data_IF_596416094239
#
_entry.id   IF_596416094239
#
_cell.length_a   1.000
_cell.length_b   1.000
_cell.length_c   1.000
_cell.angle_alpha   90.00
_cell.angle_beta   90.00
_cell.angle_gamma   90.00
#
_symmetry.space_group_name_H-M   'P 1'
#
loop_
_entity.id
_entity.type
_entity.pdbx_description
1 polymer ?
#
# COMPACT_ATOMS: atom_id res chain seq x y z
N UNK A 1 -10.70 7.56 4.02
CA UNK A 1 -11.85 8.06 4.29
C UNK A 1 -12.01 6.94 5.57
N UNK A 2 -12.12 7.43 6.61
CA UNK A 2 -12.02 6.62 7.77
C UNK A 2 -13.39 5.83 7.69
N UNK A 3 -14.80 6.33 7.35
CA UNK A 3 -15.77 5.72 7.06
C UNK A 3 -15.69 4.32 6.67
N UNK A 4 -14.92 4.60 5.19
CA UNK A 4 -14.61 3.13 4.57
C UNK A 4 -13.95 2.28 5.33
N UNK A 5 -13.14 2.17 5.61
CA UNK A 5 -12.38 1.64 6.37
C UNK A 5 -12.50 0.45 7.53
N UNK A 6 -13.04 1.98 8.65
CA UNK A 6 -12.90 1.69 10.06
C UNK A 6 -14.50 1.48 10.57
N UNK A 7 -15.57 2.33 9.54
CA UNK A 7 -16.94 2.24 9.88
C UNK A 7 -17.82 1.02 9.53
N UNK A 8 -17.26 1.61 7.90
CA UNK A 8 -18.26 0.48 7.16
C UNK A 8 -17.79 -0.73 6.99
N UNK A 9 -16.10 -0.86 6.96
CA UNK A 9 -15.18 -1.62 7.16
C UNK A 9 -15.38 -2.44 6.13
N UNK A 10 -15.16 -1.51 5.08
CA UNK A 10 -15.48 -2.25 3.08
C UNK A 10 -16.82 -3.03 3.18
N UNK A 11 -17.62 -2.83 4.18
CA UNK A 11 -19.20 -3.23 3.94
C UNK A 11 -19.96 -1.63 3.57
N UNK A 12 -21.18 -1.92 2.30
CA UNK A 12 -22.12 -1.24 2.04
C UNK A 12 -21.96 -0.12 1.97
N UNK A 13 -20.10 0.23 1.11
CA UNK A 13 -19.54 1.93 1.42
C UNK A 13 -19.50 2.33 -0.41
N UNK A 14 -20.23 1.35 -1.27
CA UNK A 14 -20.10 1.94 -2.76
C UNK A 14 -20.31 3.26 -2.66
N UNK A 15 -21.36 3.89 -2.08
CA UNK A 15 -21.61 5.06 -2.06
C UNK A 15 -20.05 6.22 -1.77
N UNK A 16 -20.33 5.72 -0.36
CA UNK A 16 -19.26 6.67 0.07
C UNK A 16 -17.29 6.32 -1.15
N UNK A 17 -17.64 5.20 -1.07
CA UNK A 17 -16.13 5.16 -2.03
C UNK A 17 -16.52 5.73 -3.50
N UNK A 18 -16.96 5.73 -4.44
CA UNK A 18 -17.47 6.44 -5.52
C UNK A 18 -17.43 8.21 -5.29
N UNK A 19 -17.74 8.41 -4.19
CA UNK A 19 -17.58 10.06 -3.98
C UNK A 19 -16.36 10.25 -3.51
N UNK A 20 -15.38 9.73 -2.86
CA UNK A 20 -13.91 9.63 -2.87
C UNK A 20 -13.41 9.73 -4.07
N UNK A 21 -14.03 8.54 -4.87
CA UNK A 21 -12.76 8.17 -6.06
C UNK A 21 -13.11 9.53 -6.88
N UNK A 22 -14.24 9.64 -7.06
CA UNK A 22 -14.95 11.12 -7.88
C UNK A 22 -14.04 12.38 -7.56
N UNK A 23 -13.97 12.69 -6.24
CA UNK A 23 -12.95 13.66 -6.04
C UNK A 23 -11.12 13.90 -6.28
N UNK A 24 -10.91 12.45 -6.38
CA UNK A 24 -9.79 11.81 -6.43
C UNK A 24 -9.61 11.60 -7.84
N UNK A 25 -10.41 11.93 -8.64
CA UNK A 25 -9.95 11.62 -10.24
C UNK A 25 -9.55 13.04 -10.58
N UNK A 26 -10.43 14.09 -10.02
CA UNK A 26 -9.44 15.44 -10.34
C UNK A 26 -7.84 15.61 -10.39
N UNK A 27 -7.34 14.99 -9.69
CA UNK A 27 -5.88 14.54 -9.38
C UNK A 27 -5.38 13.42 -10.47
N UNK A 28 -6.41 12.83 -11.26
CA UNK A 28 -5.76 11.38 -12.60
C UNK A 28 -5.35 12.33 -13.40
N UNK A 29 -6.22 13.21 -13.87
CA UNK A 29 -6.67 13.95 -14.99
C UNK A 29 -4.83 14.61 -15.24
N UNK A 30 -4.65 14.97 -14.38
CA UNK A 30 -3.25 15.44 -14.49
C UNK A 30 -1.98 14.86 -14.12
N UNK A 31 -1.70 13.40 -14.27
CA UNK A 31 -1.40 12.33 -13.67
C UNK A 31 -0.24 12.86 -12.58
N UNK A 32 -0.97 12.84 -11.89
CA UNK A 32 -0.49 13.24 -10.11
C UNK A 32 -1.24 12.26 -9.44
N UNK A 33 -1.89 11.49 -9.48
CA UNK A 33 -3.01 10.29 -8.56
C UNK A 33 -1.70 8.20 -9.06
N UNK A 34 -0.71 9.03 -7.56
CA UNK A 34 -0.68 7.81 -7.32
C UNK A 34 -1.40 6.63 -6.94
N UNK A 35 -0.79 5.42 -6.32
CA UNK A 35 -1.61 4.40 -5.68
C UNK A 35 -2.59 4.97 -4.50
N UNK A 36 -3.64 4.74 -4.30
CA UNK A 36 -4.70 5.04 -3.33
C UNK A 36 -4.56 4.08 -2.31
N UNK A 37 -4.61 4.41 -0.89
CA UNK A 37 -4.05 3.63 0.14
C UNK A 37 -5.26 3.36 0.73
N UNK A 38 -5.82 1.99 1.03
CA UNK A 38 -6.45 1.30 1.70
C UNK A 38 -6.11 0.53 2.98
N UNK A 39 -5.78 1.65 3.93
CA UNK A 39 -5.67 1.04 5.20
C UNK A 39 -6.79 0.66 6.38
N UNK A 40 -6.47 -0.36 6.61
CA UNK A 40 -7.75 -1.77 7.75
C UNK A 40 -6.94 -1.45 9.10
N UNK A 41 -7.80 -1.53 9.88
CA UNK A 41 -7.54 -1.45 11.15
C UNK A 41 -6.89 -2.81 11.85
N UNK A 42 -6.47 -2.38 12.87
CA UNK A 42 -5.04 -3.78 13.30
C UNK A 42 -5.98 -5.31 13.64
N UNK A 43 -7.39 -4.29 14.14
CA UNK A 43 -8.42 -5.53 14.04
C UNK A 43 -9.22 -6.45 13.24
N UNK A 44 -9.12 -5.57 12.15
CA UNK A 44 -9.67 -6.56 10.93
C UNK A 44 -9.04 -7.74 10.33
N UNK A 45 -9.81 -8.75 10.42
CA UNK A 45 -9.10 -10.02 10.00
C UNK A 45 -9.75 -10.39 8.65
N UNK A 46 -8.53 -11.23 7.77
CA UNK A 46 -9.07 -11.21 5.87
C UNK A 46 -10.32 -12.07 6.33
N UNK A 47 -11.39 -11.51 5.22
CA UNK A 47 -12.83 -12.11 4.78
C UNK A 47 -12.53 -12.35 3.65
N UNK A 48 -12.82 -13.41 2.42
CA UNK A 48 -11.96 -13.30 1.70
C UNK A 48 -13.20 -13.45 0.60
N UNK A 49 -14.31 -13.10 0.57
CA UNK A 49 -15.71 -12.73 0.00
C UNK A 49 -15.91 -10.92 0.07
N UNK A 50 -15.67 -10.29 1.55
CA UNK A 50 -15.88 -9.41 1.28
C UNK A 50 -14.58 -8.31 0.65
N UNK A 51 -13.66 -9.02 0.84
CA UNK A 51 -12.36 -8.24 -0.25
C UNK A 51 -12.63 -8.28 -1.33
N UNK A 52 -12.93 -9.34 -1.89
CA UNK A 52 -13.65 -9.81 -3.60
C UNK A 52 -14.90 -8.67 -3.74
N UNK A 53 -15.84 -8.73 -3.10
CA UNK A 53 -16.88 -7.98 -3.38
C UNK A 53 -16.64 -6.25 -3.34
N UNK A 54 -15.26 -6.31 -2.28
CA UNK A 54 -14.97 -4.50 -2.17
C UNK A 54 -13.73 -4.21 -3.36
N UNK A 55 -13.56 -4.80 -4.13
CA UNK A 55 -12.46 -4.99 -4.44
C UNK A 55 -13.04 -4.79 -6.56
N UNK A 56 -14.05 -5.49 -6.65
CA UNK A 56 -15.03 -5.22 -7.34
C UNK A 56 -15.31 -4.15 -8.07
N UNK A 57 -15.71 -3.06 -6.18
CA UNK A 57 -16.15 -1.94 -7.06
C UNK A 57 -14.94 -0.69 -6.98
N UNK A 58 -14.04 -1.32 -7.46
CA UNK A 58 -12.55 -0.03 -7.65
C UNK A 58 -12.83 -0.35 -9.66
N UNK A 59 -12.62 1.25 -10.17
CA UNK A 59 -12.95 1.14 -11.11
C UNK A 59 -11.42 1.11 -12.40
N UNK A 60 -11.53 0.71 -13.04
CA UNK A 60 -9.82 0.24 -13.57
C UNK A 60 -8.90 1.39 -13.68
N UNK A 61 -9.43 2.50 -13.80
CA UNK A 61 -7.99 3.49 -13.89
C UNK A 61 -7.36 4.08 -12.50
N UNK A 62 -7.86 3.51 -11.05
CA UNK A 62 -7.35 3.88 -9.71
C UNK A 62 -6.80 2.34 -9.48
N UNK A 63 -5.52 3.04 -9.03
CA UNK A 63 -4.86 1.74 -8.07
C UNK A 63 -4.60 1.82 -7.01
N UNK A 64 -5.15 0.40 -6.14
CA UNK A 64 -5.02 0.31 -4.98
C UNK A 64 -4.10 -0.45 -4.09
N UNK A 65 -3.87 0.31 -2.82
CA UNK A 65 -2.59 -0.42 -2.15
C UNK A 65 -3.40 -0.64 -1.42
N UNK A 66 -3.34 -1.99 -0.04
CA UNK A 66 -3.67 -2.38 1.19
C UNK A 66 -2.73 -2.34 1.87
N UNK A 67 -2.91 -1.49 3.33
CA UNK A 67 -2.09 -1.46 4.23
C UNK A 67 -2.86 -2.28 5.51
N UNK A 68 -2.74 -3.62 5.68
CA UNK A 68 -3.09 -4.46 6.67
C UNK A 68 -2.07 -4.73 8.05
N UNK A 69 -2.55 -5.33 9.29
CA UNK A 69 -1.96 -5.03 10.50
C UNK A 69 -2.20 -6.53 11.03
N UNK A 70 -3.28 -7.27 10.63
CA UNK A 70 -3.89 -8.30 11.29
C UNK A 70 -3.05 -10.02 10.88
N UNK A 71 -2.09 -10.76 11.87
CA UNK A 71 -1.64 -11.61 10.59
C UNK A 71 -2.16 -12.58 10.16
N UNK A 72 -3.56 -12.61 9.79
CA UNK A 72 -4.72 -13.11 9.19
C UNK A 72 -4.57 -13.14 7.15
N UNK A 73 -4.26 -11.87 7.28
CA UNK A 73 -3.92 -11.07 5.73
C UNK A 73 -2.84 -11.62 5.38
N UNK A 74 -1.65 -12.15 6.22
CA UNK A 74 -0.25 -12.88 5.73
C UNK A 74 -0.36 -14.26 4.55
N UNK A 75 -1.26 -14.81 4.00
CA UNK A 75 -1.24 -16.03 3.51
C UNK A 75 -1.68 -16.08 1.54
N UNK A 76 -1.23 -16.79 1.41
CA UNK A 76 -1.23 -16.74 -0.37
C UNK A 76 -2.73 -17.11 -0.86
N UNK A 77 -3.80 -17.15 0.14
CA UNK A 77 -5.13 -16.83 -0.76
C UNK A 77 -5.37 -15.41 -0.27
N UNK A 78 -5.02 -14.51 0.34
CA UNK A 78 -5.11 -12.94 0.39
C UNK A 78 -4.34 -12.21 -0.62
N UNK A 79 -2.75 -13.19 -1.29
CA UNK A 79 -2.25 -12.45 -1.70
C UNK A 79 -2.27 -12.67 -3.35
N UNK A 80 -3.19 -14.17 -3.57
CA UNK A 80 -4.07 -14.39 -4.85
C UNK A 80 -5.15 -13.35 -5.50
N UNK A 81 -6.06 -13.07 -4.72
CA UNK A 81 -7.26 -12.30 -4.45
C UNK A 81 -6.60 -11.00 -4.99
N UNK A 82 -5.57 -10.08 -4.17
CA UNK A 82 -4.86 -9.19 -4.44
C UNK A 82 -4.08 -8.86 -5.92
N UNK A 83 -3.52 -10.14 -5.95
CA UNK A 83 -3.05 -10.25 -7.68
C UNK A 83 -4.26 -10.35 -9.03
N UNK A 84 -5.18 -11.40 -8.60
CA UNK A 84 -6.00 -11.30 -9.40
C UNK A 84 -7.14 -9.72 -9.99
N UNK A 85 -7.18 -8.83 -8.76
CA UNK A 85 -7.37 -7.58 -8.63
C UNK A 85 -6.28 -6.41 -9.26
N UNK A 86 -4.83 -6.76 -9.86
CA UNK A 86 -3.82 -6.03 -9.55
C UNK A 86 -3.82 -5.05 -8.61
N UNK A 87 -3.74 -5.99 -7.38
CA UNK A 87 -4.16 -4.54 -6.06
C UNK A 87 -2.60 -5.04 -5.56
N UNK A 88 -1.94 -3.72 -4.71
CA UNK A 88 -0.62 -3.96 -4.20
C UNK A 88 -1.27 -4.68 -2.61
N UNK A 89 -0.51 -5.25 -1.95
CA UNK A 89 -0.03 -5.45 -0.76
C UNK A 89 0.93 -4.44 -0.39
N UNK A 90 0.53 -3.41 0.81
CA UNK A 90 1.21 -2.65 0.96
C UNK A 90 2.58 -2.76 1.96
N UNK A 91 3.76 -2.74 1.77
CA UNK A 91 5.37 -3.61 2.16
C UNK A 91 5.27 -2.22 3.30
N UNK A 92 4.85 -2.42 4.60
CA UNK A 92 4.89 -1.14 5.86
C UNK A 92 5.36 -2.60 6.94
N UNK A 93 6.84 -1.95 7.47
CA UNK A 93 7.77 -2.10 7.75
C UNK A 93 7.36 -1.42 9.39
N UNK A 94 7.42 -1.92 10.70
CA UNK A 94 7.86 -1.57 11.82
C UNK A 94 8.50 -2.04 12.93
N UNK A 95 9.05 -1.59 13.72
CA UNK A 95 9.57 -2.24 15.18
C UNK A 95 8.82 -3.39 15.71
N UNK A 96 8.23 -3.77 15.64
CA UNK A 96 7.16 -4.87 15.32
C UNK A 96 7.04 -5.83 14.81
N UNK A 97 7.03 -5.67 13.27
CA UNK A 97 6.64 -6.30 12.15
C UNK A 97 7.54 -5.80 10.43
N UNK A 98 7.95 -7.12 10.25
CA UNK A 98 8.46 -6.65 8.85
C UNK A 98 7.57 -7.55 7.88
N UNK A 99 7.39 -6.71 6.72
CA UNK A 99 6.20 -6.85 5.68
C UNK A 99 7.08 -8.21 5.13
N UNK A 100 6.19 -9.42 4.06
CA UNK A 100 6.59 -10.37 3.20
C UNK A 100 7.35 -9.37 2.38
N UNK A 101 7.96 -10.67 1.97
CA UNK A 101 8.78 -9.90 0.27
C UNK A 101 8.12 -10.31 -0.83
N UNK A 102 6.51 -10.00 -1.11
CA UNK A 102 5.62 -10.32 -2.07
C UNK A 102 4.84 -9.20 -2.98
N UNK A 103 5.18 -9.68 -3.91
CA UNK A 103 4.38 -8.53 -4.87
C UNK A 103 2.49 -9.63 -5.49
N UNK A 104 1.86 -8.40 -5.04
CA UNK A 104 0.47 -8.66 -5.59
C UNK A 104 -0.07 -8.05 -6.67
N UNK A 105 1.01 -6.87 -7.27
CA UNK A 105 0.67 -6.01 -8.56
C UNK A 105 1.77 -5.90 -9.19
N UNK A 106 1.92 -5.18 -10.49
CA UNK A 106 2.68 -4.96 -11.34
C UNK A 106 2.96 -3.56 -10.79
N UNK A 107 2.71 -3.12 -9.33
CA UNK A 107 3.80 -1.47 -9.03
C UNK A 107 3.65 -2.67 -7.21
N UNK A 108 4.36 -1.65 -6.75
CA UNK A 108 4.74 -2.09 -5.22
C UNK A 108 4.56 -0.70 -4.64
N UNK A 109 3.96 -0.67 -3.30
CA UNK A 109 3.54 0.14 -2.21
C UNK A 109 4.13 0.05 -1.06
N UNK A 110 5.52 0.85 -0.78
CA UNK A 110 6.42 0.17 0.17
C UNK A 110 5.65 1.72 1.77
N UNK A 111 6.02 1.62 2.84
CA UNK A 111 6.23 3.04 3.67
C UNK A 111 7.38 2.19 4.95
N UNK A 112 7.97 2.85 4.31
CA UNK A 112 9.25 3.08 5.66
C UNK A 112 8.71 3.47 6.71
N UNK A 113 9.29 2.96 7.91
CA UNK A 113 8.76 3.87 9.02
C UNK A 113 9.64 3.35 10.54
N UNK A 114 10.83 2.90 10.53
CA UNK A 114 11.31 2.31 11.71
C UNK A 114 12.06 4.02 11.79
N UNK A 115 12.28 4.17 13.24
CA UNK A 115 12.27 5.65 13.60
C UNK A 115 13.86 5.74 13.13
N UNK A 116 15.07 4.90 12.66
CA UNK A 116 16.40 5.05 12.36
C UNK A 116 16.53 4.28 11.47
N UNK A 117 17.27 4.34 10.27
CA UNK A 117 17.34 3.28 9.60
C UNK A 117 19.53 3.77 9.74
N UNK A 118 19.63 2.52 9.39
CA UNK A 118 21.37 2.25 9.36
C UNK A 118 21.67 2.22 7.67
N UNK A 119 22.37 2.63 6.93
CA UNK A 119 23.07 2.82 5.76
C UNK A 119 22.98 1.32 5.10
N UNK A 120 22.67 0.09 5.92
CA UNK A 120 22.86 -1.09 5.87
C UNK A 120 21.32 -1.48 5.33
N UNK A 121 20.66 -0.87 6.21
CA UNK A 121 18.95 -0.85 5.86
C UNK A 121 18.56 -0.42 5.03
N UNK A 122 18.81 0.89 4.51
CA UNK A 122 18.56 1.46 3.01
C UNK A 122 19.09 0.83 1.76
N UNK A 123 20.41 0.66 2.09
CA UNK A 123 21.03 -0.28 0.65
C UNK A 123 20.29 -1.40 0.49
N UNK A 124 19.48 -2.68 1.60
CA UNK A 124 18.69 -3.66 1.38
C UNK A 124 17.79 -2.90 1.03
N UNK A 125 17.04 -1.92 1.04
CA UNK A 125 15.49 -1.46 0.85
C UNK A 125 15.54 -0.90 -0.74
N UNK A 126 17.50 -0.31 -1.21
CA UNK A 126 17.35 0.22 -2.04
C UNK A 126 17.44 -0.78 -3.45
N UNK A 127 17.91 -1.94 -3.01
CA UNK A 127 18.53 -2.98 -3.85
C UNK A 127 17.07 -3.99 -4.18
N UNK A 128 16.04 -3.80 -2.99
CA UNK A 128 15.03 -4.28 -3.38
C UNK A 128 13.99 -3.59 -4.64
N UNK A 129 14.06 -2.17 -4.17
CA UNK A 129 13.68 -1.71 -5.69
C UNK A 129 13.75 -1.98 -6.59
N UNK A 130 15.40 -1.51 -7.05
CA UNK A 130 15.79 -1.95 -8.05
C UNK A 130 15.60 -2.88 -9.20
N UNK A 131 15.49 -4.14 -7.73
CA UNK A 131 15.82 -5.51 -8.42
C UNK A 131 13.53 -5.51 -8.65
N UNK A 132 12.92 -4.81 -8.44
CA UNK A 132 11.40 -4.81 -9.16
C UNK A 132 11.64 -3.90 -9.88
N UNK A 133 12.19 -3.10 -10.09
CA UNK A 133 11.90 -2.34 -11.60
C UNK A 133 12.78 -3.09 -12.43
N UNK A 134 13.89 -3.80 -12.09
CA UNK A 134 14.47 -4.75 -13.39
C UNK A 134 13.44 -5.54 -13.69
N UNK A 135 12.11 -5.92 -13.24
CA UNK A 135 11.02 -6.52 -13.39
C UNK A 135 9.71 -6.03 -13.96
N UNK A 136 9.93 -5.06 -14.22
CA UNK A 136 8.93 -3.93 -14.59
C UNK A 136 7.97 -3.58 -14.04
N UNK A 137 8.53 -3.48 -12.29
CA UNK A 137 7.38 -3.23 -11.37
C UNK A 137 7.37 -2.28 -10.62
N UNK A 138 6.32 -1.37 -10.97
CA UNK A 138 6.33 0.51 -10.65
C UNK A 138 6.95 0.37 -8.94
N UNK A 139 7.24 1.14 -8.51
CA UNK A 139 8.22 1.21 -6.92
C UNK A 139 7.31 2.63 -6.32
N UNK A 140 6.22 2.45 -5.61
CA UNK A 140 5.97 4.15 -4.83
C UNK A 140 6.62 3.49 -2.96
N UNK A 141 7.49 4.79 -2.82
CA UNK A 141 8.26 4.49 -1.77
C UNK A 141 8.21 5.62 -1.04
N UNK A 142 7.47 5.53 0.26
CA UNK A 142 7.34 6.39 1.20
C UNK A 142 7.95 6.77 2.67
N UNK A 143 8.91 7.19 2.51
CA UNK A 143 9.64 7.62 4.11
C UNK A 143 9.12 8.20 5.16
N UNK A 144 7.64 7.76 6.38
CA UNK A 144 6.70 8.02 6.93
C UNK A 144 7.42 8.50 8.10
N UNK A 145 8.46 9.69 8.67
CA UNK A 145 8.82 9.76 9.96
C UNK A 145 8.40 11.12 10.01
N UNK A 146 6.80 11.04 11.00
CA UNK A 146 6.23 12.43 10.78
C UNK A 146 7.06 13.21 12.22
N UNK A 147 7.09 12.18 13.32
CA UNK A 147 7.36 13.45 14.21
C UNK A 147 9.01 13.92 14.32
N UNK A 148 10.14 13.06 13.81
CA UNK A 148 11.25 13.72 13.55
C UNK A 148 11.75 14.31 12.75
N UNK A 149 10.43 14.07 11.28
CA UNK A 149 11.09 15.18 10.36
C UNK A 149 11.90 14.12 9.42
N UNK A 150 12.71 13.38 9.70
CA UNK A 150 14.16 12.22 8.78
C UNK A 150 13.17 12.09 7.24
N UNK A 151 12.01 12.10 7.28
CA UNK A 151 11.32 11.55 6.41
C UNK A 151 12.03 11.54 4.41
N UNK A 152 12.30 12.89 4.55
CA UNK A 152 13.14 13.97 2.88
C UNK A 152 14.38 13.29 3.25
N UNK A 153 14.77 13.05 4.23
CA UNK A 153 16.66 12.83 4.39
C UNK A 153 16.85 11.23 4.00
N UNK A 154 15.92 10.06 4.32
CA UNK A 154 16.08 8.97 4.12
C UNK A 154 15.74 8.72 2.33
N UNK A 155 14.60 9.47 2.16
CA UNK A 155 13.98 9.68 0.45
C UNK A 155 15.45 10.03 0.10
N UNK A 156 16.13 11.41 0.15
CA UNK A 156 17.12 11.99 -0.69
C UNK A 156 18.42 10.84 -0.81
N UNK A 157 18.42 9.97 0.54
CA UNK A 157 19.80 8.63 0.80
C UNK A 157 19.24 7.41 -0.37
N UNK A 158 18.42 7.02 -0.07
CA UNK A 158 17.64 6.47 -0.97
C UNK A 158 18.01 6.47 -2.58
N UNK A 159 17.49 7.59 -3.07
CA UNK A 159 17.43 7.83 -4.31
C UNK A 159 19.13 8.37 -5.07
N UNK A 160 19.83 8.74 -3.88
CA UNK A 160 21.42 8.60 -4.28
C UNK A 160 22.65 7.33 -3.78
N UNK A 161 21.61 6.50 -3.56
CA UNK A 161 22.27 4.93 -3.45
C UNK A 161 22.52 4.15 -4.95
#
# INVERSE_FOLDING_TARGET
>A
NQQITHIHRLRDCESTLKRFLEVASILNDGDHLGPILIQLPPTFKFDRPLLEDFLALRPPAFLFAFEVRHPSWYTDETYAVLRQHNTALCLSETEKQTPPDVLTADFTYARLRLEDYTAKQLTAWRKRFDAWLAQGVDVYAYCKHEDAGKGPAYARQLLGL
#
